data_IF_478531658036
#
_entry.id   IF_478531658036
#
_cell.length_a   1.000
_cell.length_b   1.000
_cell.length_c   1.000
_cell.angle_alpha   90.00
_cell.angle_beta   90.00
_cell.angle_gamma   90.00
#
_symmetry.space_group_name_H-M   'P 1'
#
loop_
_entity.id
_entity.type
_entity.pdbx_description
1 polymer ?
#
# COMPACT_ATOMS: atom_id res chain seq x y z
N UNK A 1 -24.18 15.77 2.12
CA UNK A 1 -24.74 15.35 1.15
C UNK A 1 -24.65 13.84 1.12
N UNK A 2 -25.85 13.15 0.33
CA UNK A 2 -26.51 12.19 0.20
C UNK A 2 -25.51 10.89 -1.13
N UNK A 3 -25.36 10.00 0.05
CA UNK A 3 -24.91 8.91 -1.18
C UNK A 3 -25.60 8.57 -1.98
N UNK A 4 -25.49 8.30 -2.91
CA UNK A 4 -26.47 7.74 -4.02
C UNK A 4 -26.12 6.26 -4.07
N UNK A 5 -27.47 5.50 -4.76
CA UNK A 5 -27.28 4.26 -4.68
C UNK A 5 -26.77 3.07 -6.10
N UNK A 6 -25.88 3.93 -6.72
CA UNK A 6 -25.53 3.11 -7.63
C UNK A 6 -24.50 4.04 -8.56
N UNK A 7 -23.33 3.47 -8.80
CA UNK A 7 -21.67 3.81 -9.59
C UNK A 7 -22.80 5.11 -10.93
N UNK A 8 -24.06 4.93 -11.52
CA UNK A 8 -24.05 5.86 -12.49
C UNK A 8 -24.35 6.76 -11.96
N UNK A 9 -25.43 6.80 -10.67
CA UNK A 9 -25.84 8.00 -10.05
C UNK A 9 -24.70 8.78 -8.66
N UNK A 10 -23.75 8.15 -8.82
CA UNK A 10 -22.63 8.49 -7.76
C UNK A 10 -20.94 7.69 -8.42
N UNK A 11 -20.75 8.33 -9.07
CA UNK A 11 -19.19 7.74 -9.76
C UNK A 11 -17.92 7.60 -8.57
N UNK A 12 -17.96 9.15 -7.38
CA UNK A 12 -16.99 9.33 -6.57
C UNK A 12 -17.39 8.09 -4.88
N UNK A 13 -18.13 7.05 -4.89
CA UNK A 13 -18.38 6.72 -3.78
C UNK A 13 -18.23 5.09 -4.54
N UNK A 14 -19.04 4.99 -5.57
CA UNK A 14 -19.08 3.51 -6.28
C UNK A 14 -18.35 3.35 -7.57
N UNK A 15 -17.24 2.28 -7.62
CA UNK A 15 -16.00 1.99 -8.69
C UNK A 15 -16.02 0.39 -9.09
N UNK A 16 -17.31 -0.37 -9.24
CA UNK A 16 -17.24 -1.62 -9.69
C UNK A 16 -16.49 -1.78 -10.75
N UNK A 17 -17.34 -1.35 -11.52
CA UNK A 17 -16.17 -0.97 -13.04
C UNK A 17 -15.09 -0.83 -13.11
N UNK A 18 -14.13 0.28 -12.32
CA UNK A 18 -13.19 0.48 -12.19
C UNK A 18 -12.55 -0.57 -11.22
N UNK A 19 -12.91 -1.60 -10.80
CA UNK A 19 -12.78 -2.45 -9.91
C UNK A 19 -12.36 -3.65 -11.02
N UNK A 20 -13.51 -3.90 -12.09
CA UNK A 20 -13.55 -4.62 -13.12
C UNK A 20 -12.58 -4.79 -14.27
N UNK A 21 -12.26 -3.56 -14.70
CA UNK A 21 -10.96 -2.91 -15.36
C UNK A 21 -9.96 -3.39 -15.24
N UNK A 22 -9.53 -3.28 -13.70
CA UNK A 22 -8.11 -3.50 -13.48
C UNK A 22 -7.98 -5.00 -12.73
N UNK A 23 -9.20 -5.66 -13.06
CA UNK A 23 -9.12 -7.47 -12.40
C UNK A 23 -8.93 -8.17 -14.17
N UNK A 24 -8.93 -7.23 -15.47
CA UNK A 24 -8.75 -7.85 -16.37
C UNK A 24 -7.81 -7.14 -16.72
N UNK A 25 -6.99 -6.43 -16.01
CA UNK A 25 -5.58 -6.15 -17.04
C UNK A 25 -4.11 -7.14 -16.04
N UNK A 26 -3.36 -7.84 -17.08
CA UNK A 26 -2.69 -8.54 -16.85
C UNK A 26 -1.61 -8.34 -15.84
N UNK A 27 -1.81 -9.26 -14.33
CA UNK A 27 -0.19 -8.93 -13.72
C UNK A 27 -1.11 -7.99 -12.27
N UNK A 28 -2.41 -7.95 -12.49
CA UNK A 28 -3.32 -6.91 -11.47
C UNK A 28 -3.38 -7.73 -10.34
N UNK A 29 -3.86 -7.66 -9.28
CA UNK A 29 -4.29 -8.39 -8.10
C UNK A 29 -5.63 -7.38 -7.69
N UNK A 30 -6.46 -7.66 -6.86
CA UNK A 30 -8.02 -6.63 -6.11
C UNK A 30 -7.43 -7.33 -4.90
N UNK A 31 -6.88 -7.05 -4.07
CA UNK A 31 -6.77 -6.62 -2.31
C UNK A 31 -8.25 -6.31 -1.85
N UNK A 32 -7.85 -6.50 -0.09
CA UNK A 32 -8.80 -5.65 0.47
C UNK A 32 -8.25 -4.72 1.36
N UNK A 33 -8.87 -4.04 1.72
CA UNK A 33 -8.49 -2.80 2.33
C UNK A 33 -9.82 -2.51 3.65
N UNK A 34 -10.20 -3.52 4.45
CA UNK A 34 -11.47 -3.86 5.04
C UNK A 34 -12.82 -3.20 4.16
N UNK A 35 -13.76 -3.32 5.22
CA UNK A 35 -15.11 -2.70 4.23
C UNK A 35 -15.41 -1.71 4.46
N UNK A 36 -15.53 -1.16 5.65
CA UNK A 36 -15.88 0.12 6.11
C UNK A 36 -14.69 0.88 6.41
N UNK A 37 -13.39 0.57 5.71
CA UNK A 37 -12.04 1.43 5.96
C UNK A 37 -11.32 1.06 7.86
N UNK A 38 -11.56 0.33 8.24
CA UNK A 38 -11.73 0.17 9.58
C UNK A 38 -10.52 -0.26 10.21
N UNK A 39 -10.28 0.96 11.78
CA UNK A 39 -9.56 1.25 12.27
C UNK A 39 -8.87 0.94 13.09
N UNK A 40 -8.22 -0.34 13.27
CA UNK A 40 -7.94 -1.88 14.18
C UNK A 40 -7.29 -0.92 15.74
N UNK A 41 -6.60 0.19 15.93
CA UNK A 41 -6.33 0.48 16.84
C UNK A 41 -7.04 1.90 17.69
N UNK A 42 -7.61 2.36 16.90
CA UNK A 42 -8.15 3.50 17.39
C UNK A 42 -9.64 2.82 18.83
N UNK A 43 -9.44 3.93 20.10
CA UNK A 43 -10.11 3.71 20.82
C UNK A 43 -11.90 3.33 20.48
N UNK A 44 -12.52 2.09 21.37
CA UNK A 44 -13.86 1.71 21.11
C UNK A 44 -13.82 0.59 19.88
N UNK A 45 -12.68 0.10 19.50
CA UNK A 45 -12.89 -0.51 18.16
C UNK A 45 -13.13 -1.78 18.89
N UNK A 46 -13.51 -2.99 18.09
CA UNK A 46 -12.85 -4.26 18.85
C UNK A 46 -13.02 -5.44 17.79
N UNK A 47 -12.30 -6.70 18.10
CA UNK A 47 -12.27 -7.68 17.58
C UNK A 47 -12.90 -7.92 16.90
N UNK A 48 -14.41 -8.47 17.52
CA UNK A 48 -15.00 -9.15 17.13
C UNK A 48 -16.45 -8.50 16.00
N UNK A 49 -15.97 -6.48 15.60
CA UNK A 49 -16.26 -5.86 14.62
C UNK A 49 -15.38 -5.54 13.30
N UNK A 50 -14.21 -5.49 13.66
CA UNK A 50 -12.96 -6.32 12.30
C UNK A 50 -13.56 -7.80 12.13
N UNK A 51 -13.57 -8.48 12.49
CA UNK A 51 -14.21 -9.67 11.98
C UNK A 51 -15.44 -9.90 11.43
N UNK A 52 -16.92 -9.03 11.93
CA UNK A 52 -17.83 -8.15 11.17
C UNK A 52 -17.25 -7.51 9.66
N UNK A 53 -16.53 -7.23 9.53
CA UNK A 53 -15.91 -6.03 8.50
C UNK A 53 -15.64 -6.63 7.85
N UNK A 54 -14.51 -8.13 7.90
CA UNK A 54 -14.05 -8.55 7.33
C UNK A 54 -15.13 -10.06 6.42
N UNK A 55 -15.95 -10.03 7.24
CA UNK A 55 -16.74 -10.68 6.75
C UNK A 55 -17.62 -10.06 5.96
N UNK A 56 -18.14 -8.98 5.53
CA UNK A 56 -18.96 -8.04 5.09
C UNK A 56 -18.10 -7.98 3.56
N UNK A 57 -16.60 -7.44 3.66
CA UNK A 57 -15.45 -7.44 2.95
C UNK A 57 -16.16 -8.96 1.54
N UNK A 58 -15.41 -9.73 2.62
CA UNK A 58 -15.62 -11.28 1.72
C UNK A 58 -16.92 -11.05 0.71
N UNK A 59 -18.35 -11.26 1.61
CA UNK A 59 -19.82 -11.65 0.96
C UNK A 59 -19.77 -10.76 -0.22
N UNK A 60 -19.21 -9.09 -0.06
CA UNK A 60 -19.24 -8.45 -1.52
C UNK A 60 -19.00 -8.40 -2.64
N UNK A 61 -17.30 -9.07 -2.01
CA UNK A 61 -16.05 -9.38 -3.11
C UNK A 61 -16.93 -11.01 -3.88
N UNK A 62 -17.43 -11.85 -3.36
CA UNK A 62 -17.99 -13.30 -3.57
C UNK A 62 -19.04 -12.72 -4.41
N UNK A 63 -19.92 -11.69 -4.37
CA UNK A 63 -21.16 -11.47 -5.03
C UNK A 63 -20.30 -10.60 -6.62
N UNK A 64 -19.59 -10.21 -6.46
CA UNK A 64 -18.77 -9.81 -7.52
C UNK A 64 -17.95 -10.74 -7.80
N UNK A 65 -17.48 -12.22 -7.80
CA UNK A 65 -16.74 -13.30 -8.80
C UNK A 65 -15.38 -12.09 -8.54
N UNK A 66 -15.02 -11.47 -7.24
CA UNK A 66 -13.59 -10.99 -7.16
C UNK A 66 -13.14 -12.67 -5.72
N UNK A 67 -12.12 -12.96 -5.84
CA UNK A 67 -11.05 -13.36 -4.59
C UNK A 67 -10.08 -12.33 -4.13
N UNK A 68 -10.31 -12.53 -3.09
CA UNK A 68 -9.93 -11.49 -1.75
C UNK A 68 -8.66 -12.49 -1.06
N UNK A 69 -7.25 -12.12 -1.45
CA UNK A 69 -5.86 -12.99 -1.01
C UNK A 69 -5.45 -12.42 -0.16
N UNK A 70 -4.88 -10.85 -0.52
CA UNK A 70 -4.24 -9.98 0.20
C UNK A 70 -4.68 -8.73 0.76
N UNK A 71 -4.21 -8.55 1.83
CA UNK A 71 -4.86 -7.61 3.14
C UNK A 71 -3.95 -6.40 3.09
N UNK A 72 -4.66 -5.09 2.65
CA UNK A 72 -3.58 -3.53 3.38
C UNK A 72 -4.64 -3.35 4.31
N UNK A 73 -4.24 -3.04 5.51
CA UNK A 73 -4.55 -2.50 6.63
C UNK A 73 -4.54 -0.94 6.83
N UNK A 74 -5.86 -0.44 6.75
CA UNK A 74 -6.21 1.03 6.89
C UNK A 74 -5.42 1.68 7.88
N UNK A 75 -4.67 2.84 7.56
CA UNK A 75 -3.96 3.56 8.36
C UNK A 75 -2.21 2.89 8.95
N UNK A 76 -2.48 1.76 8.42
CA UNK A 76 -1.21 0.46 8.57
C UNK A 76 -1.36 0.05 10.26
N UNK A 77 -2.60 0.25 10.42
CA UNK A 77 -2.71 -0.52 12.05
C UNK A 77 -3.31 -1.70 12.19
N UNK A 78 -2.80 -2.57 12.88
CA UNK A 78 -2.66 -3.47 13.39
C UNK A 78 -2.34 -4.06 14.35
N UNK A 79 -2.50 -5.69 14.60
CA UNK A 79 -1.89 -6.00 15.86
C UNK A 79 -2.25 -7.60 15.61
N UNK A 80 -1.06 -8.64 16.46
CA UNK A 80 -1.23 -9.80 16.19
C UNK A 80 -3.11 -10.71 15.94
N UNK A 81 -3.84 -10.51 16.67
CA UNK A 81 -5.15 -10.54 17.06
C UNK A 81 -5.87 -10.53 15.40
N UNK A 82 -5.65 -9.58 14.51
CA UNK A 82 -6.03 -9.13 13.52
C UNK A 82 -5.43 -9.89 12.31
N UNK A 83 -3.89 -10.52 12.34
CA UNK A 83 -3.23 -10.99 11.53
C UNK A 83 -4.54 -12.33 11.64
N UNK A 84 -4.88 -13.15 12.98
CA UNK A 84 -5.01 -14.20 13.28
C UNK A 84 -6.51 -14.36 12.31
N UNK A 85 -7.26 -13.26 12.78
CA UNK A 85 -8.78 -13.19 12.12
C UNK A 85 -8.61 -13.16 10.27
N UNK A 86 -7.80 -12.65 10.17
CA UNK A 86 -7.28 -12.71 7.92
C UNK A 86 -6.85 -14.45 8.13
N UNK A 87 -5.95 -14.96 8.90
CA UNK A 87 -5.87 -16.21 8.05
C UNK A 87 -6.59 -16.73 8.62
N UNK A 88 -7.65 -17.09 9.73
CA UNK A 88 -9.38 -17.96 9.91
C UNK A 88 -10.29 -17.67 8.86
N UNK A 89 -9.95 -16.60 7.64
CA UNK A 89 -10.64 -15.69 6.56
C UNK A 89 -10.35 -16.23 5.23
N UNK A 90 -8.82 -16.81 5.16
CA UNK A 90 -8.72 -17.51 4.13
C UNK A 90 -7.47 -16.23 3.52
N UNK A 91 -7.08 -15.10 4.04
CA UNK A 91 -5.98 -14.31 3.29
C UNK A 91 -5.14 -15.24 3.59
N UNK A 92 -4.03 -14.64 2.91
CA UNK A 92 -2.37 -15.30 2.62
C UNK A 92 -1.46 -14.61 2.70
N UNK A 93 -1.75 -13.41 2.49
CA UNK A 93 -0.16 -12.33 2.61
C UNK A 93 -1.18 -10.78 3.03
N UNK A 94 0.11 -10.39 3.11
CA UNK A 94 -0.84 -8.53 3.88
C UNK A 94 0.71 -7.83 3.49
N UNK A 95 0.45 -6.57 3.27
CA UNK A 95 1.33 -5.68 3.49
C UNK A 95 2.10 -4.95 4.96
N UNK A 96 2.98 -5.25 5.20
CA UNK A 96 3.84 -4.49 6.42
C UNK A 96 4.22 -3.16 6.32
N UNK A 97 4.30 -2.91 7.75
CA UNK A 97 4.97 -1.39 7.91
C UNK A 97 7.04 -1.30 7.44
N UNK A 98 7.32 -0.19 6.99
CA UNK A 98 8.61 0.02 7.07
C UNK A 98 9.31 -0.11 8.31
N UNK A 99 10.35 -1.04 8.52
CA UNK A 99 10.84 -1.40 9.71
C UNK A 99 11.94 -0.46 10.34
N UNK A 100 11.14 0.83 10.78
CA UNK A 100 11.65 2.40 10.74
C UNK A 100 10.86 2.70 12.19
N UNK A 101 11.20 3.55 13.23
CA UNK A 101 10.58 4.21 14.40
C UNK A 101 9.82 4.97 13.93
N UNK A 102 9.88 5.76 12.93
CA UNK A 102 9.47 6.93 12.42
C UNK A 102 7.67 6.15 11.96
N UNK A 103 7.99 5.33 11.07
CA UNK A 103 6.62 4.54 10.31
C UNK A 103 5.83 3.82 11.41
N UNK A 104 6.15 3.36 12.44
CA UNK A 104 5.27 2.60 13.40
C UNK A 104 4.17 3.17 13.37
N UNK A 105 3.36 1.96 13.34
CA UNK A 105 1.60 2.63 13.16
C UNK A 105 1.22 3.14 14.75
N UNK A 106 0.32 4.47 14.80
CA UNK A 106 0.09 4.92 16.50
C UNK A 106 -1.36 5.03 16.12
N UNK A 107 -1.75 5.40 16.96
CA UNK A 107 -3.27 6.33 17.08
C UNK A 107 -3.53 7.28 16.68
N UNK A 108 -4.21 7.87 16.27
CA UNK A 108 -4.41 9.57 15.29
C UNK A 108 -3.40 10.54 16.67
N UNK A 109 -3.66 10.14 17.94
CA UNK A 109 -3.34 11.36 18.42
C UNK A 109 -1.82 10.70 19.10
N UNK A 110 -1.17 10.15 18.73
CA UNK A 110 0.04 9.43 19.43
C UNK A 110 1.59 10.16 18.40
N UNK A 111 0.78 10.70 17.45
CA UNK A 111 2.45 11.20 15.85
C UNK A 111 2.70 12.87 16.52
N UNK A 112 3.85 12.54 17.25
CA UNK A 112 4.48 13.87 17.11
C UNK A 112 4.78 14.62 16.00
N UNK A 113 4.76 15.96 16.09
CA UNK A 113 5.32 16.74 14.62
C UNK A 113 7.11 16.45 14.40
N UNK A 114 7.50 16.26 15.71
CA UNK A 114 8.90 15.96 15.31
C UNK A 114 9.22 14.82 14.00
N UNK A 115 8.20 13.52 14.68
CA UNK A 115 8.23 12.32 13.88
C UNK A 115 7.60 12.48 12.32
N UNK A 116 6.72 13.69 12.05
CA UNK A 116 6.18 14.11 10.72
C UNK A 116 7.14 14.54 10.13
N UNK A 117 8.04 15.63 10.57
CA UNK A 117 9.01 16.21 9.60
C UNK A 117 9.85 15.29 9.53
N UNK A 118 10.28 14.32 10.29
CA UNK A 118 11.15 13.05 9.92
C UNK A 118 11.01 12.45 8.79
N UNK A 119 9.70 12.06 9.18
CA UNK A 119 9.11 11.30 7.67
C UNK A 119 8.83 12.20 6.19
N UNK A 120 8.55 13.52 6.23
CA UNK A 120 8.68 14.77 5.33
C UNK A 120 10.08 14.54 4.58
N UNK A 121 10.88 14.37 5.57
CA UNK A 121 12.66 14.73 5.27
C UNK A 121 13.03 13.28 4.35
N UNK A 122 12.86 12.32 4.98
CA UNK A 122 12.80 10.93 4.37
C UNK A 122 12.80 10.87 2.87
N UNK A 123 11.25 11.23 2.93
CA UNK A 123 10.73 11.25 1.25
C UNK A 123 11.87 12.53 0.05
N UNK A 124 12.89 12.59 0.53
CA UNK A 124 13.88 13.82 -0.13
C UNK A 124 15.21 13.52 -0.01
N UNK A 125 15.24 13.02 1.64
CA UNK A 125 16.38 12.76 1.26
C UNK A 125 17.29 11.22 2.43
N UNK A 126 17.57 10.55 2.06
CA UNK A 126 18.18 8.91 2.61
C UNK A 126 18.57 8.95 4.49
N UNK A 127 17.09 9.34 4.98
CA UNK A 127 17.49 9.32 6.62
C UNK A 127 17.09 8.18 7.44
N UNK A 128 16.35 7.34 6.87
CA UNK A 128 16.16 5.89 7.48
C UNK A 128 16.22 4.57 6.59
N UNK A 129 16.89 4.57 5.75
CA UNK A 129 17.33 4.09 4.94
C UNK A 129 16.67 3.67 3.31
N UNK A 130 17.18 2.32 2.94
CA UNK A 130 15.90 1.94 1.60
C UNK A 130 15.07 0.95 1.58
N UNK A 131 14.96 0.60 3.24
CA UNK A 131 13.72 -0.40 3.05
C UNK A 131 13.46 -1.43 2.30
N UNK A 132 14.82 -1.90 1.81
CA UNK A 132 14.77 -3.38 1.24
C UNK A 132 14.62 -4.63 2.04
N UNK A 133 13.88 -5.05 1.55
CA UNK A 133 13.64 -6.44 2.57
C UNK A 133 13.94 -7.94 1.27
N UNK A 134 14.54 -8.73 2.08
CA UNK A 134 14.17 -10.36 2.03
C UNK A 134 12.67 -10.72 2.17
N UNK A 135 12.10 -11.24 1.39
CA UNK A 135 10.71 -11.97 1.68
C UNK A 135 10.70 -13.03 2.48
N UNK A 136 11.96 -14.11 1.86
CA UNK A 136 12.44 -15.43 2.53
C UNK A 136 12.98 -15.34 3.55
N UNK A 137 13.77 -14.00 4.32
CA UNK A 137 14.12 -14.45 5.36
C UNK A 137 13.43 -13.34 6.12
N UNK A 138 11.99 -13.08 5.98
CA UNK A 138 11.04 -11.97 6.70
C UNK A 138 10.20 -13.18 7.30
N UNK A 139 9.90 -14.17 7.03
CA UNK A 139 9.07 -15.44 7.17
C UNK A 139 7.73 -15.36 7.19
N UNK A 140 6.73 -15.91 7.57
CA UNK A 140 5.22 -15.78 8.17
C UNK A 140 5.11 -14.83 9.81
N UNK A 141 4.14 -14.03 9.58
CA UNK A 141 3.77 -13.73 11.00
C UNK A 141 1.93 -14.26 10.53
N UNK A 142 1.73 -15.05 11.96
CA UNK A 142 0.74 -15.54 12.28
C UNK A 142 0.25 -16.81 11.55
N UNK A 143 1.41 -16.83 10.44
CA UNK A 143 0.54 -17.55 9.48
C UNK A 143 0.05 -16.51 8.10
N UNK A 144 0.65 -15.61 7.72
CA UNK A 144 0.52 -14.81 6.65
C UNK A 144 1.63 -14.55 6.27
N UNK A 145 2.07 -14.07 4.86
CA UNK A 145 3.10 -13.77 4.29
C UNK A 145 3.35 -12.11 4.17
N UNK A 146 4.16 -11.63 5.41
CA UNK A 146 4.37 -10.29 5.55
C UNK A 146 5.09 -9.44 4.30
N UNK A 147 4.56 -8.55 3.16
CA UNK A 147 4.98 -8.60 2.16
C UNK A 147 5.30 -6.90 2.99
N UNK A 148 6.60 -6.08 3.54
CA UNK A 148 6.79 -4.98 3.84
C UNK A 148 6.80 -3.73 3.03
N UNK A 149 6.13 -2.85 3.37
CA UNK A 149 6.49 -1.99 2.65
C UNK A 149 7.76 -1.06 2.61
N UNK A 150 7.97 -0.38 1.67
CA UNK A 150 9.43 0.29 0.91
C UNK A 150 9.02 1.91 1.49
N UNK A 151 8.37 2.08 0.71
CA UNK A 151 8.02 3.66 0.48
C UNK A 151 6.85 4.04 0.09
N UNK A 152 6.04 5.17 1.14
CA UNK A 152 4.89 5.49 0.35
C UNK A 152 5.25 6.87 -0.87
N UNK A 153 4.41 6.93 -2.32
CA UNK A 153 4.73 7.36 -3.21
C UNK A 153 4.33 8.55 -2.88
N UNK A 154 4.84 9.59 -2.09
CA UNK A 154 3.72 11.07 -2.20
C UNK A 154 3.35 11.80 -3.57
N UNK A 155 2.30 12.14 -3.54
CA UNK A 155 1.93 13.45 -4.44
C UNK A 155 2.64 14.46 -4.60
N UNK A 156 2.75 14.89 -6.07
CA UNK A 156 2.92 16.27 -5.93
C UNK A 156 2.61 17.44 -5.05
N UNK A 157 3.24 18.49 -4.59
CA UNK A 157 3.60 19.70 -4.18
C UNK A 157 3.82 20.59 -5.05
N UNK A 158 3.19 21.76 -5.62
CA UNK A 158 3.32 22.70 -5.97
C UNK A 158 4.46 23.50 -4.83
N UNK A 159 4.55 23.28 -3.67
CA UNK A 159 4.86 24.07 -2.89
C UNK A 159 6.36 23.79 -2.61
N UNK A 160 6.92 22.14 -3.11
CA UNK A 160 7.75 21.38 -3.00
C UNK A 160 8.33 20.67 -4.12
N UNK A 161 8.01 21.79 -5.06
CA UNK A 161 8.40 21.68 -6.50
C UNK A 161 9.87 21.83 -6.43
N UNK A 162 10.98 22.32 -5.92
CA UNK A 162 11.91 22.42 -6.11
C UNK A 162 12.93 21.04 -5.72
N UNK A 163 12.30 20.34 -4.78
CA UNK A 163 12.81 19.33 -4.36
C UNK A 163 12.38 18.05 -5.04
N UNK A 164 11.36 17.74 -5.48
CA UNK A 164 10.87 16.64 -6.66
C UNK A 164 12.56 15.83 -7.42
N UNK A 165 13.51 16.67 -7.99
CA UNK A 165 14.32 15.72 -8.32
C UNK A 165 14.78 14.80 -7.04
N UNK A 166 14.89 15.35 -6.17
CA UNK A 166 15.77 14.41 -4.71
C UNK A 166 14.64 13.26 -4.63
N UNK A 167 13.48 13.87 -3.94
CA UNK A 167 12.27 12.84 -4.27
C UNK A 167 12.49 11.24 -5.15
N UNK A 168 12.38 11.80 -6.89
CA UNK A 168 12.58 10.67 -7.60
C UNK A 168 13.66 10.24 -7.76
N UNK A 169 15.07 10.85 -7.39
CA UNK A 169 16.46 10.00 -6.92
C UNK A 169 16.00 9.39 -6.08
N UNK A 170 15.47 9.67 -5.01
CA UNK A 170 15.41 8.71 -3.38
C UNK A 170 14.80 7.35 -3.77
N UNK A 171 13.46 7.65 -4.73
CA UNK A 171 12.86 6.34 -5.17
C UNK A 171 14.04 5.60 -5.79
N UNK A 172 14.38 6.44 -7.23
CA UNK A 172 14.95 5.48 -8.20
C UNK A 172 16.88 4.52 -7.27
N UNK A 173 17.14 5.26 -6.55
CA UNK A 173 18.38 5.00 -6.10
C UNK A 173 17.61 3.53 -4.61
N UNK A 174 16.64 3.50 -4.37
CA UNK A 174 15.96 2.35 -3.86
C UNK A 174 15.71 1.11 -4.53
N UNK A 175 15.40 1.56 -5.95
CA UNK A 175 15.03 0.45 -6.91
C UNK A 175 16.51 -0.09 -7.33
N UNK A 176 17.86 0.73 -7.65
CA UNK A 176 19.07 0.09 -7.66
C UNK A 176 19.82 -0.54 -6.39
N UNK A 177 19.09 -0.43 -5.06
CA UNK A 177 19.33 -1.32 -4.14
C UNK A 177 18.78 -2.64 -4.01
N UNK A 178 17.21 -2.20 -4.65
CA UNK A 178 16.65 -3.82 -4.62
C UNK A 178 17.31 -4.56 -5.81
N UNK A 179 17.60 -4.08 -6.75
CA UNK A 179 18.16 -4.75 -7.97
C UNK A 179 19.63 -5.20 -7.96
N UNK A 180 20.40 -4.48 -7.03
CA UNK A 180 21.52 -5.00 -6.64
C UNK A 180 21.25 -6.12 -5.49
N UNK A 181 20.77 -6.11 -4.52
CA UNK A 181 20.85 -7.08 -4.09
C UNK A 181 19.50 -8.11 -3.87
N UNK A 182 18.81 -8.39 -4.89
CA UNK A 182 17.64 -9.29 -4.70
C UNK A 182 16.60 -8.91 -4.58
N UNK A 183 16.33 -7.66 -3.64
CA UNK A 183 15.65 -7.38 -2.78
C UNK A 183 14.04 -6.59 -2.92
N UNK A 184 13.03 -6.83 -2.38
CA UNK A 184 11.93 -6.27 -2.56
C UNK A 184 12.48 -5.17 -2.41
N UNK A 185 11.79 -4.01 -3.42
CA UNK A 185 11.13 -2.84 -3.41
C UNK A 185 9.33 -2.81 -3.15
N UNK A 186 8.93 -2.36 -2.65
CA UNK A 186 7.63 -2.08 -2.47
C UNK A 186 6.95 -0.52 -2.09
N UNK A 187 6.91 -0.04 -3.45
CA UNK A 187 6.34 1.52 -3.85
C UNK A 187 4.68 1.31 -3.30
N UNK A 188 4.17 1.65 -2.49
CA UNK A 188 2.89 2.47 -3.00
C UNK A 188 2.11 3.55 -2.70
N UNK A 189 1.00 3.89 -2.68
CA UNK A 189 0.41 5.06 -2.95
C UNK A 189 -1.06 4.68 -3.05
N UNK A 190 -1.78 5.77 -2.84
CA UNK A 190 -3.26 6.40 -3.03
C UNK A 190 -3.49 6.88 -3.93
N UNK A 191 -4.40 6.45 -5.25
CA UNK A 191 -4.96 6.64 -6.72
C UNK A 191 -5.49 8.64 -6.27
N UNK A 192 -6.50 8.32 -5.23
CA UNK A 192 -7.18 10.16 -4.98
C UNK A 192 -6.16 10.99 -4.58
N UNK A 193 -4.90 10.49 -4.70
CA UNK A 193 -4.00 11.84 -4.26
C UNK A 193 -3.15 12.46 -5.35
N UNK A 194 -3.76 11.64 -6.71
CA UNK A 194 -2.94 12.00 -7.61
C UNK A 194 -3.99 12.85 -8.60
N UNK A 195 -5.38 12.66 -8.08
CA UNK A 195 -6.25 14.11 -8.66
C UNK A 195 -6.38 15.16 -8.94
N UNK A 196 -5.27 15.81 -7.73
CA UNK A 196 -4.70 16.83 -7.61
C UNK A 196 -3.23 17.10 -8.45
N UNK A 197 -3.05 17.62 -9.00
CA UNK A 197 -2.17 17.89 -10.34
C UNK A 197 -1.31 16.66 -10.76
N UNK A 198 -2.36 15.88 -11.98
CA UNK A 198 -2.55 14.84 -12.27
C UNK A 198 -1.50 14.57 -12.98
N UNK A 199 -1.20 15.43 -14.20
CA UNK A 199 0.06 15.60 -15.13
C UNK A 199 1.28 15.37 -14.16
N UNK A 200 1.53 15.97 -13.09
CA UNK A 200 2.62 15.77 -12.96
C UNK A 200 3.11 14.54 -11.99
N UNK A 201 2.03 14.04 -10.87
CA UNK A 201 1.88 12.76 -10.76
C UNK A 201 1.92 11.64 -11.83
N UNK A 202 1.43 11.85 -12.79
CA UNK A 202 1.39 10.88 -14.06
C UNK A 202 3.44 10.75 -14.65
N UNK A 203 3.81 11.91 -14.81
CA UNK A 203 5.09 12.11 -15.13
C UNK A 203 6.06 11.68 -14.29
N UNK A 204 5.87 11.90 -13.23
CA UNK A 204 6.78 10.58 -12.08
C UNK A 204 6.39 9.52 -11.66
N UNK A 205 5.20 9.05 -11.85
CA UNK A 205 4.78 7.70 -11.99
C UNK A 205 5.38 7.30 -13.40
N UNK A 206 5.49 7.70 -14.73
CA UNK A 206 6.15 7.16 -15.56
C UNK A 206 7.56 6.90 -15.77
N UNK A 207 8.56 8.36 -14.65
CA UNK A 207 9.99 8.16 -14.53
C UNK A 207 10.45 7.09 -13.58
N UNK A 208 9.37 6.40 -12.87
CA UNK A 208 9.62 5.59 -11.76
C UNK A 208 9.93 4.43 -12.82
N UNK A 209 8.35 4.08 -13.35
CA UNK A 209 8.33 3.14 -14.42
C UNK A 209 9.38 2.53 -15.65
N UNK A 210 9.57 3.73 -16.10
CA UNK A 210 10.84 3.85 -16.77
C UNK A 210 12.36 3.44 -16.42
N UNK A 211 12.36 3.30 -15.29
CA UNK A 211 13.46 2.98 -14.07
C UNK A 211 13.16 1.75 -13.64
N UNK A 212 12.14 1.19 -13.57
CA UNK A 212 12.14 -0.36 -13.35
C UNK A 212 11.98 -0.78 -14.64
N UNK A 213 11.74 -0.52 -15.54
CA UNK A 213 11.88 -1.30 -16.76
C UNK A 213 13.19 -1.65 -17.16
N UNK A 214 14.13 -0.11 -17.19
CA UNK A 214 16.10 -0.51 -17.62
C UNK A 214 16.26 -1.59 -16.10
N UNK A 215 16.18 -1.83 -15.15
CA UNK A 215 15.95 -3.02 -14.13
C UNK A 215 15.66 -4.42 -14.29
N UNK A 216 14.23 -4.51 -15.14
CA UNK A 216 13.89 -5.63 -15.66
C UNK A 216 14.87 -6.16 -16.89
N UNK A 217 14.94 -5.36 -17.70
CA UNK A 217 16.15 -5.50 -19.19
C UNK A 217 17.78 -6.14 -18.36
N UNK A 218 18.60 -5.34 -17.53
CA UNK A 218 19.87 -5.17 -17.22
C UNK A 218 19.51 -6.21 -15.75
N UNK A 219 18.56 -6.26 -14.81
CA UNK A 219 18.81 -7.43 -13.95
C UNK A 219 17.83 -8.00 -13.55
N UNK A 220 16.68 -8.32 -14.32
CA UNK A 220 15.67 -9.54 -14.30
C UNK A 220 14.47 -9.09 -13.22
N UNK A 221 14.55 -7.41 -12.78
CA UNK A 221 13.63 -7.38 -12.03
C UNK A 221 12.02 -7.12 -12.31
N UNK A 222 11.37 -7.97 -11.69
CA UNK A 222 10.17 -8.34 -11.76
C UNK A 222 9.21 -7.85 -10.74
N UNK A 223 8.00 -7.06 -11.57
CA UNK A 223 6.99 -6.72 -10.34
C UNK A 223 5.85 -7.73 -10.42
N UNK A 224 5.77 -8.02 -8.79
CA UNK A 224 5.08 -8.34 -8.31
C UNK A 224 3.55 -8.52 -7.41
N UNK A 225 2.68 -8.74 -7.08
CA UNK A 225 1.19 -9.08 -5.95
C UNK A 225 1.92 -8.84 -4.78
N UNK A 226 1.16 -8.41 -3.64
CA UNK A 226 1.42 -9.20 -2.27
C UNK A 226 1.36 -10.53 -2.31
N UNK A 227 0.10 -11.17 -3.07
CA UNK A 227 -0.62 -12.64 -2.94
C UNK A 227 0.25 -13.43 -3.78
N UNK A 228 1.22 -12.79 -4.35
CA UNK A 228 2.32 -13.61 -5.49
C UNK A 228 3.30 -13.75 -4.58
N UNK A 229 3.83 -13.46 -3.44
CA UNK A 229 4.56 -14.37 -2.38
C UNK A 229 3.86 -15.65 -1.14
N UNK A 230 2.83 -15.31 -1.26
CA UNK A 230 1.98 -16.45 0.02
C UNK A 230 1.81 -18.03 -0.92
#
# INVERSE_FOLDING_TARGET
DEVGYSEADDPYYYGLSLIRRIAQAPGQEIGSHSFSHYYCLEPGQTLAQFEADIDAALAVAKQSSIELRSFVFPRNQYAPEHLAVLRRRGFTAFRGNERSWVYRPSDGAGQSKLRRAVRLADHYANLTGHHIYDIYAAGTREGLTEVTSSRFLRPYSAHLAPLEPMRITRIKSSMDVAAANGGIYHLWWHPHNFGLDIDENVAVLRQVLDHFARHRERAGMTSRNIGDFA
#
